data_IF_307101156760
#
_entry.id   IF_307101156760
#
_cell.length_a   1.000
_cell.length_b   1.000
_cell.length_c   1.000
_cell.angle_alpha   90.00
_cell.angle_beta   90.00
_cell.angle_gamma   90.00
#
_symmetry.space_group_name_H-M   'P 1'
#
loop_
_entity.id
_entity.type
_entity.pdbx_description
1 polymer ?
#
# COMPACT_ATOMS: atom_id res chain seq x y z
N UNK A 1 -36.64 -15.60 18.13
CA UNK A 1 -36.19 -16.01 16.84
C UNK A 1 -35.79 -14.95 16.08
N UNK A 2 -36.31 -13.80 16.13
CA UNK A 2 -35.62 -12.82 14.71
C UNK A 2 -34.56 -12.20 15.00
N UNK A 3 -34.39 -11.95 15.93
CA UNK A 3 -32.84 -10.72 16.67
C UNK A 3 -32.14 -11.75 16.98
N UNK A 4 -31.77 -12.78 16.87
CA UNK A 4 -30.78 -14.06 16.88
C UNK A 4 -30.26 -14.24 15.46
N UNK A 5 -31.27 -14.13 14.84
CA UNK A 5 -30.89 -14.25 13.32
C UNK A 5 -30.07 -13.01 12.87
N UNK A 6 -30.87 -11.97 13.24
CA UNK A 6 -30.40 -10.67 12.75
C UNK A 6 -29.05 -10.52 12.84
N UNK A 7 -28.68 -10.66 14.66
CA UNK A 7 -27.53 -10.38 15.27
C UNK A 7 -26.43 -11.70 14.16
N UNK A 8 -26.75 -12.68 14.30
CA UNK A 8 -26.02 -13.79 13.61
C UNK A 8 -25.51 -13.45 12.00
N UNK A 9 -26.32 -13.16 11.41
CA UNK A 9 -26.57 -12.49 10.16
C UNK A 9 -25.29 -11.43 10.05
N UNK A 10 -25.33 -10.41 11.33
CA UNK A 10 -24.30 -9.23 11.06
C UNK A 10 -23.01 -9.65 11.51
N UNK A 11 -22.84 -10.75 12.25
CA UNK A 11 -21.45 -11.29 12.71
C UNK A 11 -20.83 -11.68 11.65
N UNK A 12 -21.75 -12.44 11.13
CA UNK A 12 -21.41 -12.91 9.59
C UNK A 12 -20.69 -12.11 8.61
N UNK A 13 -21.35 -11.38 8.34
CA UNK A 13 -21.01 -10.10 7.34
C UNK A 13 -19.82 -9.41 7.82
N UNK A 14 -20.16 -9.22 9.18
CA UNK A 14 -18.53 -8.74 9.30
C UNK A 14 -17.35 -9.75 9.13
N UNK A 15 -17.40 -10.79 9.73
CA UNK A 15 -16.57 -11.72 9.26
C UNK A 15 -16.08 -11.59 8.06
N UNK A 16 -16.31 -11.44 7.01
CA UNK A 16 -16.28 -11.03 5.48
C UNK A 16 -15.85 -9.61 5.08
N UNK A 17 -15.99 -8.92 5.85
CA UNK A 17 -15.37 -8.00 5.61
C UNK A 17 -13.70 -7.56 5.61
N UNK A 18 -13.17 -8.19 4.80
CA UNK A 18 -11.92 -8.55 4.63
C UNK A 18 -11.30 -7.18 4.19
N UNK A 19 -10.30 -5.78 4.75
CA UNK A 19 -9.59 -5.06 4.41
C UNK A 19 -9.45 -5.57 3.00
N UNK A 20 -9.68 -4.25 1.79
CA UNK A 20 -9.40 -4.71 0.39
C UNK A 20 -8.37 -4.01 -0.05
N UNK A 21 -6.85 -4.38 0.34
CA UNK A 21 -5.76 -3.59 0.51
C UNK A 21 -5.50 -3.74 -1.50
N UNK A 22 -5.43 -2.04 -1.62
CA UNK A 22 -5.06 -2.23 -3.61
C UNK A 22 -3.38 -2.34 -3.57
N UNK A 23 -3.27 -2.71 -2.87
CA UNK A 23 -1.49 -3.55 -2.86
C UNK A 23 -1.05 -5.02 -2.49
N UNK A 24 -0.07 -5.22 -3.73
CA UNK A 24 0.74 -6.49 -4.23
C UNK A 24 1.69 -6.49 -3.39
N UNK A 25 2.06 -7.13 -2.70
CA UNK A 25 3.14 -7.85 -1.81
C UNK A 25 4.35 -8.09 -3.25
N UNK A 26 5.51 -7.55 -2.83
CA UNK A 26 6.59 -7.50 -3.57
C UNK A 26 7.75 -8.32 -2.99
N UNK A 27 8.83 -8.53 -3.53
CA UNK A 27 9.70 -8.92 -3.24
C UNK A 27 11.16 -8.81 -3.99
N UNK A 28 12.51 -8.29 -3.15
CA UNK A 28 13.74 -8.24 -3.93
C UNK A 28 13.86 -6.95 -3.57
N UNK A 29 15.18 -6.18 -4.02
CA UNK A 29 15.84 -4.76 -3.70
C UNK A 29 15.67 -3.71 -4.99
N UNK A 30 15.64 -2.56 -4.89
CA UNK A 30 16.38 -2.05 -6.29
C UNK A 30 17.45 -1.19 -5.68
N UNK A 31 18.36 -0.71 -6.46
CA UNK A 31 19.36 0.45 -5.79
C UNK A 31 18.80 1.70 -6.88
N UNK A 32 19.01 2.45 -5.98
CA UNK A 32 18.62 4.02 -6.43
C UNK A 32 19.73 4.59 -6.80
N UNK A 33 19.29 4.73 -8.70
CA UNK A 33 20.28 5.40 -8.91
C UNK A 33 21.03 6.80 -8.77
N UNK A 34 19.83 7.37 -8.50
CA UNK A 34 19.58 9.16 -7.85
C UNK A 34 18.75 8.94 -6.62
N UNK A 35 19.19 10.70 -5.63
CA UNK A 35 18.05 10.86 -4.84
C UNK A 35 16.76 11.00 -5.61
N UNK A 36 15.59 10.77 -5.01
CA UNK A 36 14.28 10.63 -5.77
C UNK A 36 13.83 11.05 -4.41
N UNK A 37 13.03 12.13 -4.60
CA UNK A 37 12.15 12.73 -3.21
C UNK A 37 10.60 12.18 -3.61
N UNK A 38 10.08 11.60 -2.58
CA UNK A 38 8.55 10.59 -2.28
C UNK A 38 7.63 11.72 -2.22
N UNK A 39 7.27 12.51 -3.28
CA UNK A 39 5.71 13.13 -3.31
C UNK A 39 4.98 12.25 -3.89
N UNK A 40 4.52 12.79 -2.94
CA UNK A 40 2.70 11.96 -2.86
C UNK A 40 1.67 12.25 -4.41
N UNK A 41 1.68 13.41 -4.68
CA UNK A 41 1.43 14.18 -5.74
C UNK A 41 2.81 14.64 -6.69
N UNK A 42 3.00 14.63 -8.12
CA UNK A 42 4.11 15.06 -9.35
C UNK A 42 3.61 16.59 -9.18
N UNK A 43 2.15 16.73 -9.07
CA UNK A 43 1.46 17.95 -9.40
C UNK A 43 1.57 19.10 -8.23
N UNK A 44 2.03 18.92 -7.32
CA UNK A 44 1.97 19.78 -6.23
C UNK A 44 3.11 19.43 -5.55
N UNK A 45 3.89 18.69 -6.18
CA UNK A 45 5.43 18.38 -4.63
C UNK A 45 5.30 17.84 -3.58
N UNK A 46 3.82 17.79 -3.25
CA UNK A 46 4.02 17.57 -1.59
C UNK A 46 4.79 16.15 -0.80
N UNK A 47 5.65 16.00 -0.46
CA UNK A 47 7.03 15.13 0.09
C UNK A 47 6.86 15.22 1.42
N UNK A 48 5.56 14.86 2.77
CA UNK A 48 5.70 14.96 3.74
C UNK A 48 6.68 13.99 4.65
N UNK A 49 7.43 14.46 5.33
CA UNK A 49 8.76 13.82 5.98
C UNK A 49 9.83 14.12 5.51
N UNK A 50 9.94 14.69 4.04
CA UNK A 50 10.80 15.35 3.25
C UNK A 50 11.75 14.12 2.61
N UNK A 51 11.04 13.05 2.60
CA UNK A 51 11.28 11.59 2.61
C UNK A 51 12.17 11.42 1.59
N UNK A 52 13.50 11.21 0.69
CA UNK A 52 14.31 10.76 -0.05
C UNK A 52 15.26 9.35 -0.16
N UNK A 53 15.17 8.66 -1.73
CA UNK A 53 16.23 7.80 -1.78
C UNK A 53 17.26 8.26 -1.75
N UNK A 54 18.35 7.81 -1.41
CA UNK A 54 20.31 8.32 -2.04
C UNK A 54 20.47 7.52 -2.53
N UNK A 55 21.89 8.27 -3.56
CA UNK A 55 22.14 7.49 -4.71
C UNK A 55 23.16 6.74 -4.34
N UNK A 56 22.88 5.10 -5.06
CA UNK A 56 23.61 3.98 -4.70
C UNK A 56 23.15 3.26 -3.55
N UNK A 57 22.45 3.99 -2.80
CA UNK A 57 21.66 2.98 -1.69
C UNK A 57 20.38 1.40 -2.32
N UNK A 58 20.49 0.51 -1.48
CA UNK A 58 19.93 -0.25 -1.82
C UNK A 58 18.61 -0.67 -0.81
N UNK A 59 17.30 -0.42 -1.01
CA UNK A 59 15.91 -0.40 -0.77
C UNK A 59 15.22 -1.67 -1.19
N UNK A 60 14.57 -2.17 0.09
CA UNK A 60 13.50 -3.38 -0.20
C UNK A 60 12.14 -2.76 -1.02
N UNK A 61 11.75 -4.10 -1.56
CA UNK A 61 10.62 -3.67 -2.16
C UNK A 61 9.61 -4.20 -1.50
N UNK A 62 8.36 -3.54 -1.14
CA UNK A 62 7.54 -3.87 0.05
C UNK A 62 6.22 -4.28 -0.63
N UNK A 63 5.85 -3.46 -1.92
CA UNK A 63 4.30 -3.44 -2.71
C UNK A 63 4.21 -2.81 -3.49
N UNK A 64 3.66 -3.38 -4.52
CA UNK A 64 3.08 -2.14 -5.77
C UNK A 64 1.61 -1.96 -5.66
N UNK A 65 1.20 -1.46 -6.49
CA UNK A 65 -0.18 -0.81 -7.05
C UNK A 65 -1.23 -1.87 -7.61
N UNK A 66 -0.37 -3.05 -8.01
CA UNK A 66 -1.02 -4.04 -8.66
C UNK A 66 0.13 -5.43 -9.15
N UNK A 67 -0.63 -6.52 -9.56
CA UNK A 67 0.92 -7.35 -9.92
C UNK A 67 1.79 -6.65 -10.98
N UNK A 68 1.61 -6.09 -11.90
CA UNK A 68 2.59 -5.34 -12.81
C UNK A 68 2.28 -3.65 -12.73
N UNK A 69 3.07 -2.83 -11.96
CA UNK A 69 3.51 -1.66 -11.70
C UNK A 69 4.27 -1.03 -12.75
N UNK A 70 3.84 -0.05 -13.43
CA UNK A 70 4.73 0.68 -14.54
C UNK A 70 5.28 1.82 -14.28
N UNK A 71 5.37 2.12 -12.57
CA UNK A 71 5.94 3.02 -11.61
C UNK A 71 6.65 2.79 -10.54
#
# INVERSE_FOLDING_TARGET
MRIGVVFGLAMLAASLAGAAHADVKMSGSFVADAACPATQAIKNGKNPGNVSTDAGQSYQLLAGNKDTPTH
#
